data_IF_283203507829
#
_entry.id   IF_283203507829
#
_cell.length_a   1.000
_cell.length_b   1.000
_cell.length_c   1.000
_cell.angle_alpha   90.00
_cell.angle_beta   90.00
_cell.angle_gamma   90.00
#
_symmetry.space_group_name_H-M   'P 1'
#
loop_
_entity.id
_entity.type
_entity.pdbx_description
1 polymer ?
#
# COMPACT_ATOMS: atom_id res chain seq x y z
N UNK A 1 11.02 -11.51 22.62
CA UNK A 1 9.96 -10.78 22.65
C UNK A 1 9.76 -10.47 21.28
N UNK A 2 10.90 -9.78 20.60
CA UNK A 2 10.29 -9.51 19.61
C UNK A 2 11.25 -10.62 18.25
N UNK A 3 11.69 -11.23 19.06
CA UNK A 3 12.32 -12.43 18.16
C UNK A 3 11.28 -13.53 18.00
N UNK A 4 10.25 -13.62 18.96
CA UNK A 4 9.27 -14.54 19.00
C UNK A 4 7.95 -14.11 18.31
N UNK A 5 8.32 -12.70 17.69
CA UNK A 5 7.48 -11.64 16.37
C UNK A 5 7.52 -12.35 15.09
N UNK A 6 9.18 -11.98 15.03
CA UNK A 6 9.42 -12.45 13.72
C UNK A 6 9.76 -13.82 13.27
N UNK A 7 10.16 -14.64 14.62
CA UNK A 7 9.59 -16.24 14.19
C UNK A 7 8.47 -16.71 14.08
N UNK A 8 7.24 -16.21 14.60
CA UNK A 8 6.08 -16.01 14.31
C UNK A 8 5.72 -15.50 12.55
N UNK A 9 6.66 -14.25 12.51
CA UNK A 9 6.31 -13.98 11.27
C UNK A 9 6.84 -15.01 9.74
N UNK A 10 7.93 -15.45 10.20
CA UNK A 10 8.20 -16.65 9.50
C UNK A 10 7.23 -17.90 8.84
N UNK A 11 7.28 -18.23 10.05
CA UNK A 11 6.02 -19.44 10.20
C UNK A 11 4.66 -18.83 9.75
N UNK A 12 4.41 -17.87 9.76
CA UNK A 12 2.91 -17.76 8.74
C UNK A 12 3.40 -17.79 7.49
N UNK A 13 5.09 -16.69 7.02
CA UNK A 13 4.92 -16.90 5.66
C UNK A 13 5.12 -18.37 4.96
N UNK A 14 6.09 -19.19 5.89
CA UNK A 14 6.03 -20.57 5.58
C UNK A 14 4.90 -21.15 5.24
N UNK A 15 3.43 -21.08 5.87
CA UNK A 15 2.35 -21.76 5.90
C UNK A 15 1.62 -21.27 4.57
N UNK A 16 2.08 -19.80 4.21
CA UNK A 16 1.53 -19.09 2.91
C UNK A 16 1.94 -20.05 1.88
N UNK A 17 2.98 -20.61 1.97
CA UNK A 17 3.50 -21.57 0.89
C UNK A 17 4.66 -21.60 0.21
N UNK A 18 5.04 -20.18 0.88
CA UNK A 18 6.67 -18.89 0.45
C UNK A 18 7.46 -19.53 0.90
N UNK A 19 8.28 -19.83 0.72
CA UNK A 19 10.31 -19.89 1.39
C UNK A 19 10.40 -18.80 1.63
N UNK A 20 10.90 -18.44 2.75
CA UNK A 20 12.03 -17.04 2.78
C UNK A 20 12.89 -16.78 2.19
N UNK A 21 13.77 -17.49 1.17
CA UNK A 21 14.38 -17.50 -0.12
C UNK A 21 14.20 -16.86 -1.10
N UNK A 22 11.91 -16.63 -1.73
CA UNK A 22 12.05 -16.27 -2.54
C UNK A 22 11.07 -15.12 -2.17
N UNK A 23 11.78 -14.25 -1.08
CA UNK A 23 11.42 -12.52 -0.83
C UNK A 23 12.95 -12.30 -1.10
N UNK A 24 13.55 -11.99 -2.21
CA UNK A 24 14.92 -11.29 -2.37
C UNK A 24 14.28 -9.77 -1.87
N UNK A 25 13.29 -9.17 -1.87
CA UNK A 25 13.36 -7.66 -1.35
C UNK A 25 12.83 -7.91 0.17
N UNK A 26 12.70 -8.33 0.64
CA UNK A 26 12.79 -8.99 1.95
C UNK A 26 11.25 -8.38 3.10
N UNK A 27 11.65 -7.70 4.04
CA UNK A 27 10.46 -7.31 4.82
C UNK A 27 10.37 -5.70 4.74
N UNK A 28 9.09 -5.54 4.96
CA UNK A 28 9.02 -3.88 5.09
C UNK A 28 8.33 -3.78 6.40
N UNK A 29 8.58 -3.00 7.75
CA UNK A 29 7.72 -3.40 8.49
C UNK A 29 7.07 -1.56 9.00
N UNK A 30 6.15 -1.50 9.11
CA UNK A 30 5.61 -0.13 9.50
C UNK A 30 4.96 -0.42 11.17
N UNK A 31 4.33 0.89 11.41
CA UNK A 31 2.94 1.21 12.88
C UNK A 31 4.27 1.39 13.43
N UNK A 32 3.66 2.12 14.79
CA UNK A 32 4.69 2.85 15.69
C UNK A 32 5.33 2.18 16.46
N UNK A 33 4.83 0.35 16.22
CA UNK A 33 6.11 -0.08 17.14
C UNK A 33 7.42 -0.52 16.42
N UNK A 34 7.55 -0.03 15.12
CA UNK A 34 8.23 0.09 13.83
C UNK A 34 9.62 0.41 13.63
N UNK A 35 9.24 2.23 14.97
CA UNK A 35 10.47 2.87 15.35
C UNK A 35 11.05 2.28 17.16
N UNK A 36 10.94 1.18 17.46
CA UNK A 36 11.79 0.51 18.68
C UNK A 36 12.83 0.62 17.83
N UNK A 37 13.50 0.77 18.87
CA UNK A 37 15.33 1.01 18.47
C UNK A 37 15.56 -0.84 18.05
N UNK A 38 16.77 -0.95 17.46
CA UNK A 38 17.07 -2.74 16.87
C UNK A 38 16.09 -3.17 16.85
N UNK A 39 14.66 -2.92 16.20
CA UNK A 39 13.77 -4.06 15.51
C UNK A 39 14.02 -4.33 14.16
N UNK A 40 14.67 -3.78 13.38
CA UNK A 40 14.72 -3.90 12.09
C UNK A 40 16.01 -4.97 12.03
N UNK A 41 17.01 -4.60 12.93
CA UNK A 41 18.12 -5.41 12.45
C UNK A 41 17.98 -6.73 13.55
N UNK A 42 16.61 -6.86 14.42
CA UNK A 42 16.34 -8.30 14.96
C UNK A 42 15.84 -9.31 14.14
N UNK A 43 14.44 -8.33 13.38
CA UNK A 43 14.23 -8.86 12.44
C UNK A 43 14.99 -9.59 11.30
N UNK A 44 16.12 -8.79 10.79
CA UNK A 44 16.43 -9.29 10.22
C UNK A 44 17.73 -10.33 10.52
N UNK A 45 17.93 -10.17 11.42
CA UNK A 45 18.42 -11.13 11.91
C UNK A 45 18.10 -13.03 11.99
N UNK A 46 16.84 -12.63 12.82
CA UNK A 46 16.18 -13.86 12.79
C UNK A 46 15.57 -14.31 11.81
N UNK A 47 14.58 -13.64 10.55
CA UNK A 47 14.49 -14.49 9.32
C UNK A 47 14.94 -14.58 8.14
N UNK A 48 16.83 -14.06 8.34
CA UNK A 48 17.76 -13.77 7.35
C UNK A 48 17.68 -13.00 6.01
N UNK A 49 16.52 -12.32 6.23
CA UNK A 49 15.68 -11.42 5.09
C UNK A 49 16.20 -9.58 5.47
N UNK A 50 16.30 -9.14 4.10
CA UNK A 50 16.35 -7.57 4.46
C UNK A 50 14.95 -7.16 5.07
N UNK A 51 15.42 -6.17 6.14
CA UNK A 51 14.26 -5.28 6.78
C UNK A 51 14.50 -4.33 6.54
N UNK A 52 13.52 -3.39 6.33
CA UNK A 52 13.70 -2.16 6.50
C UNK A 52 11.98 -1.11 6.95
N UNK A 53 12.38 -0.04 7.09
CA UNK A 53 10.94 0.44 8.07
C UNK A 53 10.27 1.39 6.49
N UNK A 54 9.07 0.67 7.02
CA UNK A 54 8.21 1.05 5.84
C UNK A 54 7.14 2.82 6.46
N UNK A 55 7.47 3.82 5.79
CA UNK A 55 7.07 5.01 5.71
C UNK A 55 5.67 5.17 4.96
N UNK A 56 4.75 5.53 5.28
CA UNK A 56 3.69 6.17 4.36
C UNK A 56 4.05 7.33 3.29
N UNK A 57 3.19 6.45 2.24
CA UNK A 57 3.95 7.39 0.74
C UNK A 57 3.11 9.17 1.13
N UNK A 58 3.81 9.96 0.82
CA UNK A 58 3.46 11.75 0.36
C UNK A 58 2.45 11.99 -0.14
N UNK A 59 1.57 12.16 0.43
CA UNK A 59 -0.06 12.89 -0.14
C UNK A 59 0.18 14.59 -0.35
N UNK A 60 -0.18 15.00 -1.22
CA UNK A 60 -0.17 16.56 -1.43
C UNK A 60 -0.60 17.78 -0.40
N UNK A 61 -1.36 17.16 0.52
CA UNK A 61 -2.02 17.30 1.55
C UNK A 61 -1.43 16.92 3.22
N UNK A 62 -0.10 16.19 3.20
CA UNK A 62 0.19 16.08 4.21
C UNK A 62 0.67 17.07 5.00
N UNK A 63 0.90 16.59 6.55
CA UNK A 63 1.66 17.08 7.24
C UNK A 63 2.97 16.06 7.51
N UNK A 64 4.02 16.81 8.15
CA UNK A 64 5.21 16.07 8.60
C UNK A 64 4.86 14.93 9.80
N UNK A 65 3.74 14.99 10.32
CA UNK A 65 3.68 14.18 11.62
C UNK A 65 2.95 12.99 10.40
N UNK A 66 1.56 13.21 9.33
CA UNK A 66 1.85 11.99 8.78
C UNK A 66 2.86 11.39 7.45
N UNK A 67 4.05 11.59 7.76
CA UNK A 67 5.26 10.46 7.11
C UNK A 67 5.16 9.76 7.93
N UNK A 68 4.82 9.55 9.54
CA UNK A 68 5.39 8.62 9.97
C UNK A 68 4.97 7.39 10.19
N UNK A 69 4.99 6.33 10.41
CA UNK A 69 4.82 5.04 10.09
C UNK A 69 3.59 4.43 11.37
N UNK A 70 3.78 4.98 12.17
CA UNK A 70 2.20 5.21 13.09
C UNK A 70 0.90 5.23 12.16
N UNK A 71 1.33 6.40 11.09
CA UNK A 71 0.22 6.88 9.89
C UNK A 71 0.21 5.80 9.13
N UNK A 72 0.98 4.92 8.41
CA UNK A 72 0.64 4.36 7.39
C UNK A 72 -0.56 3.49 6.85
N UNK A 73 -1.37 2.95 7.80
CA UNK A 73 -2.94 2.39 8.04
C UNK A 73 -3.69 3.40 7.13
N UNK A 74 -3.72 4.77 7.99
CA UNK A 74 -4.78 5.99 7.93
C UNK A 74 -3.92 6.58 6.92
N UNK A 75 -3.13 6.60 6.13
CA UNK A 75 -2.97 7.71 4.56
C UNK A 75 -3.10 6.40 3.73
N UNK A 76 -2.55 5.30 3.96
CA UNK A 76 -3.05 4.15 2.78
C UNK A 76 -4.27 4.04 2.44
N UNK A 77 -5.18 4.50 3.77
CA UNK A 77 -6.88 4.07 3.49
C UNK A 77 -7.07 5.12 3.21
N UNK A 78 -6.67 6.52 2.99
CA UNK A 78 -7.13 7.19 2.23
C UNK A 78 -6.91 7.83 0.89
N UNK A 79 -5.57 7.17 0.59
CA UNK A 79 -5.37 7.12 -0.35
C UNK A 79 -5.66 6.17 -1.76
N UNK A 80 -5.97 4.59 -0.83
CA UNK A 80 -6.91 4.07 -1.50
C UNK A 80 -8.22 4.22 -1.89
N UNK A 81 -9.02 4.82 -1.08
CA UNK A 81 -10.61 5.49 -1.35
C UNK A 81 -10.23 6.66 -2.52
N UNK A 82 -9.30 7.28 -2.40
CA UNK A 82 -9.32 8.80 -3.71
C UNK A 82 -8.50 7.79 -5.11
N UNK A 83 -7.83 6.42 -5.06
CA UNK A 83 -7.63 5.77 -6.23
C UNK A 83 -8.71 5.30 -6.64
N UNK A 84 -9.66 4.58 -5.73
CA UNK A 84 -11.33 3.72 -5.95
C UNK A 84 -12.21 5.03 -6.69
N UNK A 85 -11.96 6.01 -6.53
CA UNK A 85 -13.16 7.55 -6.51
C UNK A 85 -12.12 7.55 -8.27
N UNK A 86 -10.91 8.51 -8.49
CA UNK A 86 -10.59 8.43 -9.58
C UNK A 86 -11.04 7.01 -10.72
N UNK A 87 -10.97 6.20 -10.15
CA UNK A 87 -11.40 4.77 -11.47
C UNK A 87 -12.59 4.81 -11.79
N UNK A 88 -13.35 5.21 -10.63
CA UNK A 88 -15.02 5.37 -11.04
C UNK A 88 -15.45 6.44 -12.15
N UNK A 89 -14.62 7.34 -12.35
CA UNK A 89 -14.62 8.44 -13.29
C UNK A 89 -14.77 8.39 -14.44
N UNK A 90 -13.38 7.20 -14.77
CA UNK A 90 -13.14 7.25 -15.95
C UNK A 90 -14.46 6.32 -16.78
N UNK A 91 -14.96 5.59 -15.90
CA UNK A 91 -16.01 4.68 -16.60
C UNK A 91 -17.23 5.70 -17.06
N UNK A 92 -17.53 6.73 -16.28
CA UNK A 92 -18.47 7.41 -16.79
C UNK A 92 -18.19 8.63 -17.54
N UNK A 93 -16.86 8.81 -17.71
CA UNK A 93 -16.42 9.58 -18.77
C UNK A 93 -16.93 9.31 -20.21
N UNK A 94 -16.32 7.97 -20.27
CA UNK A 94 -16.54 6.66 -21.47
C UNK A 94 -18.04 7.17 -22.41
N UNK A 95 -19.11 6.61 -21.15
CA UNK A 95 -20.52 6.65 -21.32
C UNK A 95 -21.02 8.00 -21.91
N UNK A 96 -20.44 9.07 -21.05
CA UNK A 96 -20.72 10.17 -21.60
C UNK A 96 -20.59 10.74 -22.34
N UNK A 97 -18.95 10.28 -23.22
CA UNK A 97 -18.40 10.55 -24.73
C UNK A 97 -19.71 10.08 -25.97
N UNK A 98 -19.87 8.81 -25.32
CA UNK A 98 -20.68 7.50 -26.49
C UNK A 98 -21.89 8.42 -26.60
N UNK A 99 -22.83 8.83 -25.24
CA UNK A 99 -23.95 9.46 -25.34
C UNK A 99 -23.52 10.86 -26.10
N UNK A 100 -23.04 11.48 -25.79
CA UNK A 100 -22.84 12.73 -26.42
C UNK A 100 -22.49 12.77 -27.62
N UNK A 101 -21.83 11.43 -28.45
CA UNK A 101 -21.52 11.17 -29.93
C UNK A 101 -23.13 10.80 -30.54
N UNK A 102 -23.95 10.29 -30.36
CA UNK A 102 -24.94 9.61 -30.56
C UNK A 102 -26.01 11.06 -30.70
N UNK A 103 -26.34 11.73 -29.60
CA UNK A 103 -26.82 12.90 -29.70
C UNK A 103 -26.27 14.08 -30.86
N UNK A 104 -25.42 14.24 -31.09
CA UNK A 104 -23.97 15.10 -31.83
C UNK A 104 -24.70 14.46 -33.19
N UNK A 105 -24.84 13.17 -33.62
CA UNK A 105 -24.98 12.82 -34.87
C UNK A 105 -26.30 12.87 -35.55
N UNK A 106 -27.33 12.25 -34.28
CA UNK A 106 -29.07 12.88 -34.66
C UNK A 106 -28.95 13.61 -34.53
N UNK A 107 -28.43 15.06 -34.29
CA UNK A 107 -28.76 17.05 -34.48
C UNK A 107 -28.17 17.24 -35.55
N UNK A 108 -27.25 16.28 -36.60
CA UNK A 108 -26.87 16.74 -37.98
C UNK A 108 -27.52 16.28 -39.09
N UNK A 109 -29.12 15.21 -38.84
CA UNK A 109 -29.35 14.73 -40.32
C UNK A 109 -30.71 15.62 -40.07
N UNK A 110 -31.01 16.76 -39.69
CA UNK A 110 -31.63 17.86 -39.83
C UNK A 110 -31.04 19.30 -40.84
#
# INVERSE_FOLDING_TARGET
>A
RVEEIFEGVASEIAKSGIDLVQLPAGLVVTGGTSRLRGLVETGARVTGLPVEPGLPVPMDTSTEMTGMPEFATAVGSVRLALEAEARGGERDGFLSKLTGWITRMAGRVR
#
